data_IF_738492216705
#
_entry.id   IF_738492216705
#
_cell.length_a   1.000
_cell.length_b   1.000
_cell.length_c   1.000
_cell.angle_alpha   90.00
_cell.angle_beta   90.00
_cell.angle_gamma   90.00
#
_symmetry.space_group_name_H-M   'P 1'
#
loop_
_entity.id
_entity.type
_entity.pdbx_description
1 polymer ?
#
# COMPACT_ATOMS: atom_id res chain seq x y z
N UNK A 1 7.40 41.07 14.55
CA UNK A 1 7.92 39.57 15.75
C UNK A 1 7.37 38.52 14.14
N UNK A 2 8.59 37.77 13.92
CA UNK A 2 8.19 36.60 12.86
C UNK A 2 7.53 35.88 13.42
N UNK A 3 5.95 35.26 13.01
CA UNK A 3 5.45 34.36 13.40
C UNK A 3 6.29 32.76 13.24
N UNK A 4 6.39 32.10 14.34
CA UNK A 4 6.58 30.61 14.46
C UNK A 4 5.83 29.91 13.32
N UNK A 5 6.74 28.70 12.17
CA UNK A 5 5.80 28.06 11.41
C UNK A 5 4.74 26.95 11.89
N UNK A 6 3.51 27.42 11.44
CA UNK A 6 2.68 26.28 12.26
C UNK A 6 2.95 24.84 12.06
N UNK A 7 2.51 24.08 13.34
CA UNK A 7 3.02 22.75 13.33
C UNK A 7 2.41 21.89 11.65
N UNK A 8 3.42 20.99 11.33
CA UNK A 8 3.27 20.07 10.17
C UNK A 8 1.80 19.30 10.69
N UNK A 9 0.80 19.21 9.80
CA UNK A 9 -0.29 18.44 9.68
C UNK A 9 0.26 16.93 10.30
N UNK A 10 -0.94 16.28 10.79
CA UNK A 10 -0.17 14.57 11.83
C UNK A 10 -1.21 13.92 10.25
N UNK A 11 -0.85 12.71 9.90
CA UNK A 11 -1.17 12.09 8.76
C UNK A 11 -2.69 11.30 9.22
N UNK A 12 -3.49 11.52 8.83
CA UNK A 12 -4.82 10.48 9.06
C UNK A 12 -4.86 9.19 8.53
N UNK A 13 -5.06 8.21 9.98
CA UNK A 13 -4.93 7.14 9.68
C UNK A 13 -5.82 6.32 8.68
N UNK A 14 -5.74 5.37 7.58
CA UNK A 14 -6.34 4.72 6.94
C UNK A 14 -7.42 4.10 7.03
N UNK A 15 -8.85 4.12 6.24
CA UNK A 15 -9.75 2.92 7.05
C UNK A 15 -9.76 1.49 6.99
N UNK A 16 -10.04 1.11 8.17
CA UNK A 16 -9.88 -0.38 9.07
C UNK A 16 -10.27 -1.15 7.67
N UNK A 17 -11.10 -0.68 7.07
CA UNK A 17 -11.48 -1.60 5.77
C UNK A 17 -11.38 -1.14 4.65
N UNK A 18 -11.00 -1.28 3.38
CA UNK A 18 -11.29 -0.44 2.04
C UNK A 18 -10.98 -1.08 1.37
N UNK A 19 -11.52 -1.26 -0.02
CA UNK A 19 -11.36 -1.69 -1.13
C UNK A 19 -10.92 -0.43 -2.12
N UNK A 20 -9.36 -0.92 -2.72
CA UNK A 20 -8.89 -0.55 -3.74
C UNK A 20 -8.55 -0.70 -5.43
N UNK A 21 -7.91 -0.42 -5.68
CA UNK A 21 -7.48 -0.59 -7.31
C UNK A 21 -6.12 0.19 -7.49
N UNK A 22 -4.95 -0.70 -7.43
CA UNK A 22 -4.08 -0.25 -7.19
C UNK A 22 -2.80 -0.37 -9.35
N UNK A 23 -2.50 0.26 -9.35
CA UNK A 23 -1.60 0.19 -10.52
C UNK A 23 -0.05 0.29 -10.34
N UNK A 24 0.22 -1.20 -10.63
CA UNK A 24 1.99 -1.43 -10.08
C UNK A 24 3.08 -1.87 -11.13
N UNK A 25 3.71 -0.66 -11.47
CA UNK A 25 4.92 -0.71 -12.37
C UNK A 25 6.12 -1.30 -11.76
N UNK A 26 6.66 -2.54 -11.98
CA UNK A 26 7.74 -3.39 -11.84
C UNK A 26 8.77 -3.10 -13.52
N UNK A 27 8.59 -2.81 -14.06
CA UNK A 27 9.05 -3.01 -15.80
C UNK A 27 10.78 -2.61 -14.85
N UNK A 28 11.08 -1.57 -13.98
CA UNK A 28 12.55 -1.15 -13.91
C UNK A 28 13.14 -2.54 -13.23
N UNK A 29 12.35 -3.39 -12.80
CA UNK A 29 12.85 -4.50 -11.90
C UNK A 29 12.66 -5.77 -12.61
N UNK A 30 12.46 -5.82 -13.82
CA UNK A 30 12.54 -6.51 -14.60
C UNK A 30 10.56 -7.51 -14.46
N UNK A 31 10.43 -7.21 -13.50
CA UNK A 31 8.95 -7.23 -13.13
C UNK A 31 7.90 -7.03 -14.82
N UNK A 32 6.54 -6.88 -14.35
CA UNK A 32 5.43 -6.16 -15.04
C UNK A 32 4.56 -5.27 -14.57
N UNK A 33 3.77 -4.84 -15.46
CA UNK A 33 2.46 -3.88 -15.59
C UNK A 33 1.62 -4.70 -14.85
N UNK A 34 0.58 -4.20 -13.05
CA UNK A 34 0.14 -4.84 -12.73
C UNK A 34 -1.18 -4.29 -12.63
N UNK A 35 -1.80 -4.87 -12.49
CA UNK A 35 -3.46 -3.95 -12.28
C UNK A 35 -3.97 -4.84 -10.55
N UNK A 36 -4.42 -4.66 -9.28
CA UNK A 36 -4.38 -5.20 -8.24
C UNK A 36 -5.56 -4.45 -8.08
N UNK A 37 -6.80 -5.65 -7.71
CA UNK A 37 -7.77 -5.05 -6.59
C UNK A 37 -7.38 -5.58 -5.39
N UNK A 38 -7.02 -4.67 -4.38
CA UNK A 38 -6.67 -4.77 -3.00
C UNK A 38 -7.67 -4.58 -2.36
N UNK A 39 -7.86 -5.66 -1.29
CA UNK A 39 -9.28 -5.64 -0.26
C UNK A 39 -8.41 -5.39 1.04
N UNK A 40 -8.75 -4.32 1.96
CA UNK A 40 -7.56 -4.55 3.26
C UNK A 40 -9.02 -4.49 4.27
N UNK A 41 -8.56 -5.53 4.95
CA UNK A 41 -9.16 -5.75 6.30
C UNK A 41 -8.62 -5.82 7.44
N UNK A 42 -8.02 -5.09 8.19
CA UNK A 42 -7.71 -5.23 9.33
C UNK A 42 -7.61 -5.45 10.37
N UNK A 43 -9.47 -5.65 10.63
CA UNK A 43 -9.69 -6.19 11.82
C UNK A 43 -9.92 -7.66 12.08
N UNK A 44 -9.96 -8.21 10.78
CA UNK A 44 -9.44 -9.74 10.51
C UNK A 44 -7.87 -10.02 10.08
N UNK A 45 -7.17 -9.36 10.20
CA UNK A 45 -5.88 -9.38 10.02
C UNK A 45 -4.75 -9.76 8.76
N UNK A 46 -5.76 -9.28 7.57
CA UNK A 46 -5.72 -9.60 6.28
C UNK A 46 -5.73 -8.22 5.66
N UNK A 47 -5.08 -8.86 4.12
CA UNK A 47 -5.31 -8.08 2.94
C UNK A 47 -5.67 -9.20 1.77
N UNK A 48 -5.94 -9.12 1.02
CA UNK A 48 -6.10 -9.93 -0.42
C UNK A 48 -5.93 -8.73 -1.67
N UNK A 49 -4.76 -8.87 -2.55
CA UNK A 49 -4.17 -8.69 -3.69
C UNK A 49 -4.87 -9.62 -4.41
N UNK A 50 -5.70 -9.38 -5.04
CA UNK A 50 -6.16 -10.18 -6.75
C UNK A 50 -5.26 -8.75 -7.80
N UNK A 51 -4.43 -9.97 -7.87
CA UNK A 51 -3.28 -9.33 -9.52
C UNK A 51 -3.48 -9.99 -10.66
N UNK A 52 -3.45 -8.94 -11.66
CA UNK A 52 -4.08 -8.88 -12.75
C UNK A 52 -2.66 -8.51 -13.63
N UNK A 53 -1.70 -9.42 -14.39
CA UNK A 53 -0.85 -8.99 -15.32
C UNK A 53 -2.17 -8.15 -17.06
N UNK A 54 -1.40 -7.55 -17.38
CA UNK A 54 -2.32 -6.90 -19.22
C UNK A 54 -2.74 -8.44 -19.59
N UNK A 55 -2.45 -9.40 -19.64
CA UNK A 55 -2.69 -10.47 -20.79
C UNK A 55 -3.46 -11.76 -19.82
N UNK A 56 -3.31 -11.60 -18.47
CA UNK A 56 -3.60 -13.00 -17.43
C UNK A 56 -5.24 -13.49 -17.63
N UNK A 57 -5.28 -14.58 -18.12
CA UNK A 57 -6.66 -15.31 -17.50
C UNK A 57 -6.85 -15.99 -16.27
N UNK A 58 -5.74 -15.49 -15.76
CA UNK A 58 -5.98 -16.55 -14.54
C UNK A 58 -5.27 -15.55 -13.70
N UNK A 59 -5.72 -14.80 -12.20
CA UNK A 59 -5.24 -13.92 -11.35
C UNK A 59 -4.43 -14.82 -10.62
N UNK A 60 -3.20 -14.01 -10.34
CA UNK A 60 -2.81 -14.38 -8.55
C UNK A 60 -3.26 -13.96 -7.67
N UNK A 61 -3.66 -14.63 -6.94
CA UNK A 61 -3.73 -14.25 -4.77
C UNK A 61 -2.87 -14.20 -4.25
N UNK A 62 -2.83 -13.24 -3.73
CA UNK A 62 -1.86 -12.81 -2.21
C UNK A 62 -2.67 -12.54 -1.21
N UNK A 63 -2.80 -13.46 -0.31
CA UNK A 63 -3.43 -13.11 1.29
C UNK A 63 -2.27 -12.85 2.24
N UNK A 64 -2.08 -11.27 2.49
CA UNK A 64 -0.91 -11.41 3.46
C UNK A 64 -1.58 -11.00 5.01
N UNK A 65 -0.69 -11.60 5.65
CA UNK A 65 -1.54 -11.59 7.30
C UNK A 65 -0.55 -10.20 8.25
N UNK A 66 -1.08 -10.63 8.75
CA UNK A 66 -0.87 -9.30 9.94
C UNK A 66 0.59 -10.25 10.53
N UNK A 67 0.47 -11.40 10.90
CA UNK A 67 1.37 -12.33 11.53
C UNK A 67 3.11 -12.23 10.17
N UNK A 68 2.35 -11.55 9.01
CA UNK A 68 4.31 -11.65 7.93
C UNK A 68 3.76 -12.57 6.57
N UNK A 69 2.94 -13.45 7.33
CA UNK A 69 2.75 -14.66 6.13
C UNK A 69 1.94 -14.41 5.40
N UNK A 70 2.27 -14.33 3.85
CA UNK A 70 2.03 -14.32 2.63
C UNK A 70 1.19 -15.58 2.02
N UNK A 71 0.12 -16.17 1.50
CA UNK A 71 -0.35 -17.13 0.74
C UNK A 71 -0.57 -16.61 -0.66
N UNK A 72 0.52 -17.31 -1.65
CA UNK A 72 0.25 -17.00 -3.30
C UNK A 72 -0.24 -18.60 -3.47
N UNK A 73 -1.21 -17.64 -4.79
CA UNK A 73 -1.89 -19.34 -5.23
C UNK A 73 -2.94 -18.71 -6.62
N UNK A 74 -2.93 -19.32 -7.06
CA UNK A 74 -4.04 -19.61 -8.87
C UNK A 74 -4.46 -20.77 -8.70
N UNK A 75 -4.87 -20.89 -10.01
CA UNK A 75 -5.44 -22.23 -10.45
C UNK A 75 -4.30 -23.67 -10.28
N UNK A 76 -3.58 -23.51 -10.47
CA UNK A 76 -2.39 -24.67 -10.67
C UNK A 76 -1.69 -24.64 -9.51
N UNK A 77 -1.13 -23.52 -8.56
CA UNK A 77 -0.35 -23.52 -7.42
C UNK A 77 -0.65 -23.09 -6.01
N UNK A 78 0.22 -23.55 -5.21
CA UNK A 78 0.27 -22.56 -4.08
C UNK A 78 1.39 -22.77 -3.04
N UNK A 79 1.95 -21.73 -2.70
CA UNK A 79 2.68 -21.52 -1.58
C UNK A 79 2.77 -20.61 -1.01
N UNK A 80 3.42 -20.35 0.32
CA UNK A 80 3.70 -19.44 1.06
C UNK A 80 4.94 -18.83 1.25
N UNK A 81 4.93 -17.03 1.78
CA UNK A 81 6.44 -16.78 2.15
C UNK A 81 6.15 -15.89 3.51
N UNK A 82 7.32 -15.82 3.81
CA UNK A 82 7.36 -14.97 5.40
C UNK A 82 7.84 -13.63 4.90
N UNK A 83 7.07 -12.77 4.83
CA UNK A 83 7.21 -11.13 5.36
C UNK A 83 7.57 -10.55 6.35
N UNK A 84 8.52 -10.16 6.54
CA UNK A 84 9.02 -9.88 8.29
C UNK A 84 8.26 -8.47 8.33
N UNK A 85 7.67 -7.51 7.46
CA UNK A 85 7.11 -6.37 7.71
C UNK A 85 5.73 -6.20 7.36
N UNK A 86 5.14 -7.59 7.09
CA UNK A 86 3.99 -7.95 7.67
C UNK A 86 2.68 -6.96 7.06
N UNK A 87 1.50 -7.09 7.11
CA UNK A 87 0.06 -6.06 6.78
C UNK A 87 0.71 -5.11 7.53
N UNK A 88 0.77 -3.87 7.01
CA UNK A 88 0.98 -2.50 7.26
C UNK A 88 -0.33 -2.02 8.42
N UNK A 89 0.01 -1.28 9.37
CA UNK A 89 -1.22 -0.56 9.99
C UNK A 89 -1.61 0.22 9.72
N UNK A 90 -3.28 0.54 10.12
CA UNK A 90 -3.84 2.16 9.90
C UNK A 90 -2.69 3.41 10.18
N UNK A 91 -1.96 3.54 11.25
CA UNK A 91 -1.34 4.28 11.36
C UNK A 91 0.04 4.14 11.21
N UNK A 92 0.39 3.33 10.20
CA UNK A 92 1.70 3.24 9.66
C UNK A 92 2.62 4.73 9.17
N UNK A 93 1.44 5.87 8.96
CA UNK A 93 2.56 6.66 8.93
C UNK A 93 2.37 7.69 9.93
N UNK A 94 1.53 7.33 11.01
CA UNK A 94 1.91 8.24 12.86
C UNK A 94 3.14 8.88 13.02
N UNK A 95 4.09 7.56 12.53
CA UNK A 95 5.32 7.38 13.42
C UNK A 95 6.46 7.47 12.07
N UNK A 96 7.67 8.39 12.09
CA UNK A 96 8.94 8.44 10.98
C UNK A 96 8.37 8.91 9.62
N UNK A 97 7.08 9.60 9.65
CA UNK A 97 6.92 9.88 7.92
C UNK A 97 7.57 11.69 8.31
N UNK A 98 7.70 12.12 6.83
CA UNK A 98 8.65 13.60 6.97
C UNK A 98 7.35 14.32 6.23
N UNK A 99 6.75 15.22 6.41
CA UNK A 99 5.86 16.18 5.83
C UNK A 99 6.88 16.64 4.38
N UNK A 100 6.48 16.55 3.76
CA UNK A 100 6.71 17.74 2.35
C UNK A 100 5.85 18.53 1.45
N UNK A 101 4.62 19.01 2.08
CA UNK A 101 3.78 19.73 1.42
C UNK A 101 2.59 19.51 1.20
N UNK A 102 2.23 20.00 -0.14
CA UNK A 102 0.62 19.77 -0.56
C UNK A 102 1.20 19.97 -1.97
N UNK A 103 0.35 18.51 -2.82
CA UNK A 103 0.47 18.35 -3.90
C UNK A 103 -0.30 18.51 -4.95
N UNK A 104 -1.00 18.53 -6.38
CA UNK A 104 -2.43 18.78 -6.66
C UNK A 104 -2.24 17.20 -7.85
N UNK A 105 -2.90 16.21 -7.38
CA UNK A 105 -3.02 14.94 -7.95
C UNK A 105 -4.20 14.37 -8.40
N UNK A 106 -3.99 14.29 -9.60
CA UNK A 106 -5.59 13.32 -10.49
C UNK A 106 -6.62 14.78 -9.94
N UNK A 107 -6.31 15.72 -9.45
CA UNK A 107 -7.41 16.98 -9.46
C UNK A 107 -7.89 17.20 -7.97
N UNK A 108 -7.28 16.48 -7.12
CA UNK A 108 -7.23 16.34 -5.36
C UNK A 108 -6.01 17.01 -5.13
N UNK A 109 -6.06 17.85 -4.18
CA UNK A 109 -5.28 18.71 -3.21
C UNK A 109 -5.26 17.94 -1.94
N UNK A 110 -3.82 17.14 -2.13
CA UNK A 110 -3.27 16.24 -1.07
C UNK A 110 -1.99 16.69 -0.30
N UNK A 111 -2.15 16.22 0.56
CA UNK A 111 -1.29 16.00 1.93
C UNK A 111 -0.02 15.09 1.61
N UNK A 112 1.46 15.19 1.29
CA UNK A 112 2.29 15.01 0.67
C UNK A 112 3.25 14.48 1.85
N UNK A 113 3.91 12.94 2.04
CA UNK A 113 4.38 12.52 3.17
C UNK A 113 5.25 11.56 2.33
N UNK A 114 6.70 11.46 2.68
CA UNK A 114 7.61 10.35 2.56
C UNK A 114 7.88 9.53 4.13
N UNK A 115 8.45 8.35 4.00
CA UNK A 115 8.71 7.55 4.99
C UNK A 115 9.88 6.39 4.37
N UNK A 116 10.73 5.93 5.26
CA UNK A 116 12.05 5.03 5.28
C UNK A 116 12.72 5.79 3.52
N UNK A 117 12.18 6.74 3.44
CA UNK A 117 13.66 7.42 2.14
C UNK A 117 13.15 6.56 0.35
N UNK A 118 12.37 6.07 0.29
CA UNK A 118 11.77 4.94 -1.16
C UNK A 118 10.24 5.10 -0.89
N UNK A 119 9.71 5.73 0.27
CA UNK A 119 7.95 5.45 0.25
C UNK A 119 7.20 7.34 0.21
N UNK A 120 6.59 7.39 -0.74
CA UNK A 120 5.53 8.45 -1.07
C UNK A 120 3.81 8.29 -0.84
N UNK A 121 3.02 8.66 -0.19
CA UNK A 121 1.70 8.84 0.38
C UNK A 121 1.51 10.19 0.48
#
# INVERSE_FOLDING_TARGET
>A
MRQAPAPSPVPTPWPEQFHAVVFTNLTESGGRLQLIDLYYDWPGGRNLNLIRDQLSGDPLYDVEWTNGTSYFFDSASCHSRLFPVGLLPPDWLAAGAVYLGREHVDGFDCHLWTKVDFVWY
#
